data_IF_862508265052
#
_entry.id   IF_862508265052
#
_cell.length_a   1.000
_cell.length_b   1.000
_cell.length_c   1.000
_cell.angle_alpha   90.00
_cell.angle_beta   90.00
_cell.angle_gamma   90.00
#
_symmetry.space_group_name_H-M   'P 1'
#
loop_
_entity.id
_entity.type
_entity.pdbx_description
1 polymer ?
#
# COMPACT_ATOMS: atom_id res chain seq x y z
N UNK A 1 -24.24 0.57 -18.89
CA UNK A 1 -25.50 1.12 -18.81
C UNK A 1 -26.67 0.27 -18.90
N UNK A 2 -27.41 0.09 -18.55
CA UNK A 2 -28.83 -0.82 -18.52
C UNK A 2 -29.50 -0.57 -19.38
N UNK A 3 -29.42 0.55 -19.81
CA UNK A 3 -30.48 1.21 -20.97
C UNK A 3 -32.10 1.62 -20.32
N UNK A 4 -32.13 2.34 -18.93
CA UNK A 4 -33.27 2.63 -18.19
C UNK A 4 -33.06 3.68 -17.95
N UNK A 5 -32.50 4.49 -18.24
CA UNK A 5 -32.06 6.09 -17.66
C UNK A 5 -33.31 7.38 -18.83
N UNK A 6 -33.91 6.81 -19.43
CA UNK A 6 -35.02 7.34 -20.16
C UNK A 6 -36.55 6.84 -19.30
N UNK A 7 -36.35 5.69 -18.50
CA UNK A 7 -37.46 5.94 -17.83
C UNK A 7 -37.92 7.14 -17.10
N UNK A 8 -39.76 7.21 -16.50
CA UNK A 8 -39.87 8.44 -16.27
C UNK A 8 -39.50 8.48 -14.24
N UNK A 9 -39.24 7.40 -13.76
CA UNK A 9 -38.38 7.47 -12.55
C UNK A 9 -36.76 8.13 -12.21
N UNK A 10 -36.35 8.19 -13.48
CA UNK A 10 -34.54 8.10 -13.97
C UNK A 10 -34.44 9.39 -14.69
N UNK A 11 -35.84 9.86 -15.73
CA UNK A 11 -35.28 10.71 -16.35
C UNK A 11 -34.65 12.07 -16.00
N UNK A 12 -35.36 12.47 -14.84
CA UNK A 12 -35.50 13.82 -14.12
C UNK A 12 -34.10 14.62 -13.78
N UNK A 13 -33.41 13.14 -12.97
CA UNK A 13 -32.13 13.12 -12.16
C UNK A 13 -30.77 12.32 -12.81
N UNK A 14 -31.02 11.46 -14.07
CA UNK A 14 -29.97 10.81 -14.05
C UNK A 14 -29.04 11.82 -14.91
N UNK A 15 -29.59 12.70 -16.01
CA UNK A 15 -28.77 13.90 -16.61
C UNK A 15 -27.79 14.98 -15.65
N UNK A 16 -28.96 15.28 -14.50
CA UNK A 16 -28.31 16.25 -13.67
C UNK A 16 -27.43 15.57 -13.15
N UNK A 17 -27.70 14.32 -12.71
CA UNK A 17 -26.26 13.56 -11.87
C UNK A 17 -24.72 13.52 -12.77
N UNK A 18 -25.50 13.31 -13.96
CA UNK A 18 -24.01 12.85 -15.19
C UNK A 18 -23.22 14.32 -14.97
N UNK A 19 -24.36 15.31 -15.17
CA UNK A 19 -23.57 16.16 -15.46
C UNK A 19 -22.97 17.46 -14.75
N UNK A 20 -23.03 16.90 -13.52
CA UNK A 20 -22.46 17.08 -11.78
C UNK A 20 -21.27 16.24 -11.97
N UNK A 21 -21.34 14.72 -12.13
CA UNK A 21 -20.25 14.37 -12.34
C UNK A 21 -19.09 15.11 -13.11
N UNK A 22 -19.34 15.09 -13.96
CA UNK A 22 -18.63 15.46 -15.20
C UNK A 22 -18.35 17.00 -14.76
N UNK A 23 -18.89 17.84 -14.60
CA UNK A 23 -18.21 18.99 -14.04
C UNK A 23 -17.68 19.08 -12.60
N UNK A 24 -17.17 18.16 -11.49
CA UNK A 24 -16.86 17.99 -10.56
C UNK A 24 -15.54 17.08 -11.07
N UNK A 25 -15.05 16.16 -12.05
CA UNK A 25 -14.13 15.40 -12.66
C UNK A 25 -13.64 16.80 -13.71
N UNK A 26 -14.11 17.68 -14.04
CA UNK A 26 -13.59 18.88 -15.10
C UNK A 26 -12.76 19.70 -13.68
N UNK A 27 -13.31 20.21 -12.57
CA UNK A 27 -13.05 20.55 -11.63
C UNK A 27 -11.45 20.36 -10.75
N UNK A 28 -11.65 19.02 -11.03
CA UNK A 28 -10.57 17.78 -10.16
C UNK A 28 -9.32 18.39 -11.18
N UNK A 29 -8.77 18.36 -12.51
CA UNK A 29 -8.00 18.50 -13.17
C UNK A 29 -6.63 19.56 -12.98
N UNK A 30 -6.94 20.45 -11.77
CA UNK A 30 -6.12 21.30 -11.48
C UNK A 30 -5.08 20.82 -9.72
N UNK A 31 -5.92 19.65 -9.09
CA UNK A 31 -5.49 19.20 -7.94
C UNK A 31 -4.83 17.64 -8.27
N UNK A 32 -3.54 17.78 -9.07
CA UNK A 32 -3.14 16.94 -9.82
C UNK A 32 -1.74 17.17 -8.81
N UNK A 33 -1.84 16.69 -7.50
CA UNK A 33 -0.76 16.16 -6.56
C UNK A 33 0.33 15.91 -7.09
N UNK A 34 1.17 16.52 -7.39
CA UNK A 34 2.44 16.15 -7.69
C UNK A 34 3.12 14.77 -7.51
N UNK A 35 3.18 13.69 -8.50
CA UNK A 35 3.11 12.28 -8.10
C UNK A 35 4.76 12.19 -7.82
N UNK A 36 5.55 13.12 -8.49
CA UNK A 36 7.13 13.37 -8.26
C UNK A 36 7.37 13.87 -6.72
N UNK A 37 6.62 14.01 -6.11
CA UNK A 37 7.43 14.70 -5.01
C UNK A 37 6.24 14.20 -3.86
N UNK A 38 6.62 14.35 -2.25
CA UNK A 38 6.22 14.30 -0.98
C UNK A 38 6.51 15.34 -0.23
N UNK A 39 6.15 15.97 -0.13
CA UNK A 39 6.33 16.89 1.44
C UNK A 39 7.84 17.44 1.08
N UNK A 40 7.81 18.49 -0.31
CA UNK A 40 8.96 18.96 -1.14
C UNK A 40 9.89 18.20 -1.42
N UNK A 41 10.13 16.86 -1.27
CA UNK A 41 11.00 15.55 -1.48
C UNK A 41 10.58 15.05 -2.64
N UNK A 42 11.98 15.02 -3.78
CA UNK A 42 11.59 14.09 -5.23
C UNK A 42 11.71 12.60 -4.75
N UNK A 43 10.11 11.95 -5.44
CA UNK A 43 10.07 10.57 -4.92
C UNK A 43 10.59 9.98 -6.02
N UNK A 44 11.53 8.75 -5.76
CA UNK A 44 12.20 7.67 -6.73
C UNK A 44 11.37 6.83 -7.40
N UNK A 45 11.34 6.99 -8.70
CA UNK A 45 10.66 5.94 -9.47
C UNK A 45 11.13 4.55 -9.68
N UNK A 46 12.31 3.93 -9.46
CA UNK A 46 13.46 3.25 -9.77
C UNK A 46 14.47 3.24 -8.59
N UNK A 47 15.27 2.02 -8.41
CA UNK A 47 17.10 2.16 -7.57
C UNK A 47 17.59 2.89 -8.77
N UNK A 48 17.45 3.09 -9.31
CA UNK A 48 18.64 3.83 -9.90
C UNK A 48 18.31 5.21 -10.07
N UNK A 49 17.36 5.79 -9.80
CA UNK A 49 16.88 7.12 -9.58
C UNK A 49 17.12 7.53 -8.31
N UNK A 50 16.61 6.46 -7.27
CA UNK A 50 17.27 6.88 -5.84
C UNK A 50 18.66 7.17 -5.60
N UNK A 51 19.58 6.40 -5.89
CA UNK A 51 20.77 6.64 -5.92
C UNK A 51 21.30 7.72 -6.40
N UNK A 52 20.67 8.27 -7.84
CA UNK A 52 21.09 9.16 -8.18
C UNK A 52 20.63 10.29 -7.43
N UNK A 53 19.45 10.92 -7.14
CA UNK A 53 18.94 11.76 -5.74
C UNK A 53 19.87 12.05 -4.52
N UNK A 54 20.13 11.07 -3.93
CA UNK A 54 21.17 10.59 -3.10
C UNK A 54 22.62 11.27 -3.66
N UNK A 55 22.98 10.85 -4.72
CA UNK A 55 24.34 11.72 -5.29
C UNK A 55 24.16 13.00 -5.34
N UNK A 56 23.14 13.61 -5.95
CA UNK A 56 22.70 14.55 -5.96
C UNK A 56 22.45 15.87 -5.11
N UNK A 57 22.17 15.18 -3.87
CA UNK A 57 21.96 15.55 -2.46
C UNK A 57 23.13 15.61 -1.50
N UNK A 58 24.64 15.02 -2.07
CA UNK A 58 25.49 14.29 -1.09
C UNK A 58 25.14 13.70 0.35
N UNK A 59 24.04 12.86 0.51
CA UNK A 59 23.38 12.42 1.87
C UNK A 59 23.23 10.71 0.87
N UNK A 60 22.64 9.65 1.85
CA UNK A 60 22.50 8.56 1.58
C UNK A 60 21.40 7.69 2.15
N UNK A 61 20.23 8.72 1.99
CA UNK A 61 18.79 9.01 2.64
C UNK A 61 17.83 7.73 1.96
N UNK A 62 18.17 7.60 0.96
CA UNK A 62 17.31 6.07 -0.21
C UNK A 62 17.88 5.54 -0.02
N UNK A 63 19.73 5.20 -0.26
CA UNK A 63 20.03 4.03 -0.06
C UNK A 63 19.58 3.22 0.99
N UNK A 64 19.44 4.08 2.74
CA UNK A 64 19.46 3.56 3.90
C UNK A 64 18.42 2.68 3.55
N UNK A 65 17.53 3.47 3.41
CA UNK A 65 15.99 3.09 3.57
C UNK A 65 15.13 2.28 2.92
N UNK A 66 16.47 1.95 1.83
CA UNK A 66 16.41 0.62 0.91
C UNK A 66 17.27 -0.65 1.63
N UNK A 67 18.18 -0.28 2.06
CA UNK A 67 18.95 -1.15 2.88
C UNK A 67 18.10 -1.77 3.78
N UNK A 68 17.38 -0.93 4.57
CA UNK A 68 16.68 -1.39 6.16
C UNK A 68 15.74 -2.02 5.71
N UNK A 69 15.06 -1.73 4.95
CA UNK A 69 13.82 -2.60 4.29
C UNK A 69 14.42 -3.94 3.57
N UNK A 70 15.74 -4.24 2.72
CA UNK A 70 16.11 -5.63 2.45
C UNK A 70 16.69 -6.46 3.48
N UNK A 71 17.36 -5.48 4.39
CA UNK A 71 17.05 -6.22 6.16
C UNK A 71 16.06 -6.88 6.26
N UNK A 72 15.30 -6.47 6.73
CA UNK A 72 13.86 -6.69 7.28
C UNK A 72 13.25 -7.87 6.62
N UNK A 73 13.08 -7.58 5.35
CA UNK A 73 12.92 -8.58 4.67
C UNK A 73 13.42 -9.98 3.83
N UNK A 74 14.85 -9.42 4.35
CA UNK A 74 15.62 -10.26 3.85
C UNK A 74 15.15 -12.14 4.42
N UNK A 75 14.72 -12.00 5.47
CA UNK A 75 14.81 -13.40 6.65
C UNK A 75 13.52 -14.39 5.70
N UNK A 76 12.57 -13.35 4.61
CA UNK A 76 11.83 -14.58 3.73
C UNK A 76 11.97 -14.75 2.37
N UNK A 77 13.85 -14.63 2.11
CA UNK A 77 14.38 -14.95 1.05
C UNK A 77 15.27 -15.91 1.32
N UNK A 78 15.45 -16.67 0.27
CA UNK A 78 16.44 -17.63 0.59
C UNK A 78 17.10 -17.07 -1.08
N UNK A 79 18.34 -16.88 -0.76
CA UNK A 79 19.31 -16.36 -1.65
C UNK A 79 20.46 -17.78 -2.42
N UNK A 80 20.09 -18.40 -3.56
CA UNK A 80 20.43 -18.85 -4.16
C UNK A 80 21.50 -18.64 -4.68
N UNK A 81 22.91 -19.51 -4.86
CA UNK A 81 24.41 -19.09 -5.63
C UNK A 81 23.93 -18.99 -6.94
N UNK A 82 24.81 -18.84 -7.72
CA UNK A 82 25.22 -18.79 -8.75
C UNK A 82 24.89 -19.83 -9.81
N UNK A 83 23.88 -20.08 -10.39
CA UNK A 83 23.76 -20.65 -11.96
C UNK A 83 22.81 -22.68 -11.11
N UNK A 84 22.24 -21.78 -9.40
CA UNK A 84 21.29 -22.50 -9.60
C UNK A 84 20.12 -22.30 -9.69
N UNK A 85 19.38 -23.06 -9.93
CA UNK A 85 17.82 -23.03 -10.67
C UNK A 85 17.12 -23.45 -9.42
N UNK A 86 15.77 -22.67 -9.55
CA UNK A 86 14.66 -22.88 -8.18
C UNK A 86 14.11 -24.07 -8.49
N UNK A 87 13.60 -24.67 -7.49
CA UNK A 87 12.92 -25.73 -7.25
C UNK A 87 12.04 -26.19 -7.66
N UNK A 88 11.82 -27.78 -8.18
CA UNK A 88 10.53 -27.90 -9.02
C UNK A 88 9.71 -27.37 -8.90
N UNK A 89 8.58 -26.89 -9.35
CA UNK A 89 7.21 -26.48 -8.45
C UNK A 89 6.72 -25.02 -8.05
N UNK A 90 8.28 -24.43 -8.61
CA UNK A 90 8.37 -22.95 -7.87
C UNK A 90 7.74 -22.11 -9.30
N UNK A 91 7.09 -21.12 -8.99
CA UNK A 91 6.81 -20.20 -10.35
C UNK A 91 7.51 -18.77 -10.12
N UNK A 92 7.79 -18.38 -11.52
CA UNK A 92 8.95 -16.80 -11.07
C UNK A 92 7.44 -16.00 -10.98
N UNK A 93 7.84 -14.81 -9.87
CA UNK A 93 7.30 -14.01 -9.73
C UNK A 93 7.92 -12.64 -9.51
N UNK A 94 7.66 -11.29 -10.28
CA UNK A 94 8.08 -10.18 -9.73
C UNK A 94 7.52 -9.27 -8.75
N UNK A 95 8.15 -8.30 -8.00
CA UNK A 95 7.92 -7.28 -7.36
C UNK A 95 8.70 -5.73 -7.98
N UNK A 96 8.61 -4.85 -7.30
CA UNK A 96 8.92 -3.44 -7.08
C UNK A 96 9.43 -3.09 -6.04
N UNK A 97 9.71 -1.92 -5.57
CA UNK A 97 10.40 -1.03 -4.54
C UNK A 97 9.03 0.42 -4.49
N UNK A 98 8.48 0.37 -3.57
CA UNK A 98 7.70 1.83 -3.23
C UNK A 98 8.68 2.37 -2.40
N UNK A 99 8.58 4.05 -2.90
CA UNK A 99 9.17 4.85 -2.19
C UNK A 99 8.50 6.04 -1.47
N UNK A 100 8.65 5.97 -0.52
CA UNK A 100 7.69 7.55 0.60
C UNK A 100 8.40 7.87 1.28
N UNK A 101 7.52 9.06 1.69
CA UNK A 101 8.23 10.05 2.87
C UNK A 101 7.54 10.03 3.56
N UNK A 102 8.15 9.73 5.23
CA UNK A 102 6.82 9.84 6.48
C UNK A 102 6.34 11.93 6.41
N UNK A 103 5.90 12.10 7.39
CA UNK A 103 5.80 13.69 8.01
C UNK A 103 7.01 14.11 8.48
N UNK A 104 7.91 12.63 9.49
CA UNK A 104 8.96 14.00 10.05
C UNK A 104 10.12 13.76 8.88
N UNK A 105 9.62 13.54 7.67
CA UNK A 105 10.71 13.66 6.29
C UNK A 105 11.93 12.11 6.52
N UNK A 106 11.24 11.45 6.91
CA UNK A 106 12.50 10.29 6.57
C UNK A 106 11.81 9.63 5.50
N UNK A 107 12.96 9.15 4.81
CA UNK A 107 12.74 8.20 3.75
C UNK A 107 12.07 6.46 3.95
N UNK A 108 11.34 6.36 2.99
CA UNK A 108 10.94 5.15 3.75
C UNK A 108 10.90 3.69 2.17
N UNK A 109 11.86 2.95 2.13
CA UNK A 109 11.47 2.36 0.62
C UNK A 109 10.35 0.85 1.50
N UNK A 110 9.93 0.48 0.55
CA UNK A 110 8.86 -1.17 0.85
C UNK A 110 8.91 -1.93 -0.34
N UNK A 111 9.52 -3.20 -0.47
CA UNK A 111 9.38 -4.09 -1.56
C UNK A 111 7.86 -4.68 -1.43
N UNK A 112 7.43 -4.45 -2.57
CA UNK A 112 6.07 -4.98 -2.96
C UNK A 112 6.12 -6.22 -4.16
N UNK A 113 5.57 -7.69 -3.75
CA UNK A 113 5.15 -8.81 -4.72
C UNK A 113 3.99 -7.92 -5.21
N UNK A 114 4.03 -8.42 -7.03
CA UNK A 114 3.28 -8.06 -7.71
C UNK A 114 1.91 -9.46 -7.54
N UNK A 115 1.07 -9.43 -6.64
CA UNK A 115 0.35 -9.99 -6.40
C UNK A 115 -0.81 -9.87 -7.12
N UNK A 116 -0.68 -8.53 -7.87
CA UNK A 116 -2.03 -8.78 -8.95
C UNK A 116 -1.71 -9.99 -10.12
N UNK A 117 -0.50 -10.45 -10.04
CA UNK A 117 -0.67 -11.39 -11.12
C UNK A 117 -0.45 -13.01 -10.58
N UNK A 118 -0.64 -12.91 -9.49
CA UNK A 118 -0.53 -14.36 -8.79
C UNK A 118 -2.20 -14.76 -9.17
N UNK A 119 -2.95 -16.02 -9.83
CA UNK A 119 -3.56 -16.32 -10.00
C UNK A 119 -4.34 -16.42 -8.44
N UNK A 120 -6.01 -16.53 -8.42
CA UNK A 120 -7.26 -16.24 -7.80
C UNK A 120 -7.21 -17.63 -7.21
N UNK A 121 -7.16 -17.86 -6.11
CA UNK A 121 -7.23 -19.40 -5.27
C UNK A 121 -8.66 -19.32 -5.04
N UNK A 122 -8.75 -20.99 -5.08
CA UNK A 122 -10.31 -20.90 -4.61
C UNK A 122 -11.42 -21.21 -3.33
N UNK A 123 -10.03 -21.04 -2.12
CA UNK A 123 -10.39 -20.65 -0.92
C UNK A 123 -10.34 -19.24 -0.18
N UNK A 124 -11.08 -18.93 0.46
CA UNK A 124 -10.98 -17.11 1.27
C UNK A 124 -9.39 -16.69 1.78
N UNK A 125 -8.99 -16.19 1.23
CA UNK A 125 -7.79 -15.23 1.56
C UNK A 125 -7.95 -13.90 2.52
N UNK A 126 -9.21 -13.90 2.79
CA UNK A 126 -9.94 -12.88 3.58
C UNK A 126 -9.31 -13.49 4.93
N UNK A 127 -8.56 -12.25 5.69
CA UNK A 127 -8.59 -12.30 7.36
C UNK A 127 -9.54 -12.26 8.42
N UNK A 128 -9.83 -12.83 8.91
CA UNK A 128 -10.54 -12.50 9.81
C UNK A 128 -10.58 -11.33 10.16
N UNK A 129 -11.67 -10.29 10.24
CA UNK A 129 -11.47 -8.22 10.38
C UNK A 129 -12.46 -8.95 12.30
N UNK A 130 -11.58 -7.66 13.13
CA UNK A 130 -12.44 -8.19 13.95
C UNK A 130 -13.23 -6.74 13.78
N UNK A 131 -14.42 -6.71 14.13
CA UNK A 131 -15.17 -5.64 13.84
C UNK A 131 -14.56 -4.45 15.47
N UNK A 132 -15.28 -3.34 14.62
CA UNK A 132 -15.07 -2.30 16.05
C UNK A 132 -16.18 -2.33 16.66
N UNK A 133 -17.06 -2.89 17.12
CA UNK A 133 -18.01 -3.65 18.05
C UNK A 133 -17.39 -4.26 19.28
N UNK A 134 -17.10 -5.21 18.37
CA UNK A 134 -16.52 -6.46 19.07
C UNK A 134 -14.99 -5.38 20.10
N UNK A 135 -14.39 -4.47 19.83
CA UNK A 135 -13.35 -4.12 20.22
C UNK A 135 -14.03 -3.29 21.04
N UNK A 136 -14.92 -2.73 20.88
CA UNK A 136 -15.63 -1.58 22.32
C UNK A 136 -16.37 -2.64 23.69
N UNK A 137 -17.00 -3.80 22.83
CA UNK A 137 -17.35 -4.63 23.73
C UNK A 137 -16.41 -5.13 24.95
N UNK A 138 -14.94 -5.25 24.46
CA UNK A 138 -13.99 -6.08 25.12
C UNK A 138 -13.17 -4.82 25.98
N UNK A 139 -13.42 -3.63 25.55
CA UNK A 139 -13.26 -2.19 26.15
C UNK A 139 -14.00 -1.76 27.52
N UNK A 140 -15.50 -2.12 27.15
CA UNK A 140 -16.67 -1.77 28.03
C UNK A 140 -16.22 -2.86 29.62
N UNK A 141 -16.32 -4.29 28.67
CA UNK A 141 -16.14 -5.26 29.92
C UNK A 141 -14.78 -5.18 30.39
N UNK A 142 -13.82 -5.18 30.14
CA UNK A 142 -12.56 -4.44 31.15
C UNK A 142 -12.42 -3.41 31.82
N UNK A 143 -13.53 -2.45 31.63
CA UNK A 143 -13.72 -0.80 32.60
C UNK A 143 -14.92 -1.55 33.37
N UNK A 144 -15.71 -2.53 33.56
CA UNK A 144 -17.01 -3.13 34.51
C UNK A 144 -16.06 -3.85 34.98
N UNK A 145 -14.98 -4.38 34.74
CA UNK A 145 -14.39 -5.20 35.66
C UNK A 145 -12.93 -4.63 36.42
N UNK A 146 -12.94 -3.57 36.06
CA UNK A 146 -11.48 -3.01 36.42
C UNK A 146 -10.43 -3.00 35.90
N UNK A 147 -10.29 -3.81 34.83
CA UNK A 147 -8.87 -4.36 33.99
C UNK A 147 -8.26 -3.36 33.94
N UNK A 148 -6.87 -3.28 33.71
CA UNK A 148 -5.95 -2.41 32.98
C UNK A 148 -6.16 -3.13 31.70
N UNK A 149 -6.06 -2.13 30.19
CA UNK A 149 -6.04 -2.46 29.50
C UNK A 149 -4.71 -2.02 29.09
N UNK A 150 -3.83 -2.71 28.28
CA UNK A 150 -2.50 -2.44 27.56
C UNK A 150 -2.68 -2.78 25.82
N UNK A 151 -1.81 -1.92 25.41
CA UNK A 151 -1.48 -2.40 23.69
C UNK A 151 -0.49 -2.92 23.52
N UNK A 152 0.10 -3.21 22.09
CA UNK A 152 1.07 -3.60 22.11
C UNK A 152 1.02 -3.94 20.65
N UNK A 153 2.22 -3.40 19.72
CA UNK A 153 2.25 -4.00 18.34
C UNK A 153 3.35 -4.88 18.03
N UNK A 154 3.28 -5.87 16.94
CA UNK A 154 3.98 -7.24 16.60
C UNK A 154 4.74 -6.05 15.53
N UNK A 155 5.52 -5.42 15.26
CA UNK A 155 6.67 -5.15 14.16
C UNK A 155 6.80 -6.08 13.29
N UNK A 156 6.49 -6.54 11.85
CA UNK A 156 6.94 -7.27 10.92
C UNK A 156 6.42 -8.60 11.43
N UNK A 157 5.21 -8.23 11.79
CA UNK A 157 4.19 -9.61 12.22
C UNK A 157 4.02 -10.92 11.35
N UNK A 158 4.21 -10.47 9.87
CA UNK A 158 4.32 -11.70 8.84
C UNK A 158 5.51 -12.38 8.29
N UNK A 159 6.47 -11.86 9.10
CA UNK A 159 8.01 -12.28 9.05
C UNK A 159 9.15 -13.01 9.98
N UNK A 160 7.90 -13.13 11.53
CA UNK A 160 7.87 -13.78 12.27
C UNK A 160 8.23 -15.20 12.55
#
# INVERSE_FOLDING_TARGET
ARGIDDEAAFAWWVPYTLRKRDVILASVKGRIRKTTHKYGVELPRDVRHAMELDRKNGNSFWRDAMALEMTNVGVAFEVLDDGVQAPSGWSKVTGHLVWDVKMDLTRKARWVLDGHKTADVSYSTYAGVVSRESVRILMTYAALNGLDVVAADIRNAYLQ
#
